data_IF_273901081208
#
_entry.id   IF_273901081208
#
_cell.length_a   1.000
_cell.length_b   1.000
_cell.length_c   1.000
_cell.angle_alpha   90.00
_cell.angle_beta   90.00
_cell.angle_gamma   90.00
#
_symmetry.space_group_name_H-M   'P 1'
#
loop_
_entity.id
_entity.type
_entity.pdbx_description
1 polymer ?
#
# COMPACT_ATOMS: atom_id res chain seq x y z
N UNK A 1 -24.92 0.53 14.44
CA UNK A 1 -24.05 0.62 12.92
C UNK A 1 -25.16 0.84 11.93
N UNK A 2 -26.14 0.24 11.63
CA UNK A 2 -27.29 0.87 10.97
C UNK A 2 -27.95 1.94 10.46
N UNK A 3 -28.74 2.71 11.98
CA UNK A 3 -28.88 4.32 12.40
C UNK A 3 -27.40 4.87 11.81
N UNK A 4 -25.97 4.65 12.46
CA UNK A 4 -25.39 5.45 11.71
C UNK A 4 -24.91 5.70 10.10
N UNK A 5 -25.09 5.04 9.17
CA UNK A 5 -24.87 4.47 8.15
C UNK A 5 -25.79 5.08 7.94
N UNK A 6 -27.01 5.53 8.19
CA UNK A 6 -28.41 6.01 7.12
C UNK A 6 -28.22 7.37 7.28
N UNK A 7 -27.50 8.08 8.58
CA UNK A 7 -27.20 9.14 8.54
C UNK A 7 -26.37 9.96 7.72
N UNK A 8 -25.24 9.11 7.61
CA UNK A 8 -24.37 9.36 6.59
C UNK A 8 -24.40 9.04 4.92
N UNK A 9 -25.54 8.20 4.72
CA UNK A 9 -25.65 7.91 3.37
C UNK A 9 -26.91 9.55 2.95
N UNK A 10 -27.78 10.07 3.91
CA UNK A 10 -28.42 10.98 3.55
C UNK A 10 -27.58 12.13 3.26
N UNK A 11 -26.39 12.33 3.53
CA UNK A 11 -25.77 13.60 3.53
C UNK A 11 -25.21 13.46 2.09
N UNK A 12 -25.03 12.68 0.80
CA UNK A 12 -25.14 12.78 -0.01
C UNK A 12 -25.76 13.39 -1.01
N UNK A 13 -25.54 14.69 -1.71
CA UNK A 13 -26.26 15.44 -2.60
C UNK A 13 -26.44 15.06 -3.95
N UNK A 14 -26.27 13.57 -4.24
CA UNK A 14 -26.52 13.12 -5.81
C UNK A 14 -25.69 13.96 -6.87
N UNK A 15 -24.27 14.83 -6.62
CA UNK A 15 -23.75 15.99 -7.70
C UNK A 15 -23.77 15.39 -8.74
N UNK A 16 -24.72 15.84 -10.20
CA UNK A 16 -24.82 15.41 -11.40
C UNK A 16 -22.98 15.68 -12.00
N UNK A 17 -22.06 16.69 -11.48
CA UNK A 17 -20.79 15.99 -12.22
C UNK A 17 -19.85 15.75 -11.14
N UNK A 18 -20.37 14.94 -10.32
CA UNK A 18 -19.68 14.07 -9.57
C UNK A 18 -18.31 13.65 -9.30
N UNK A 19 -18.19 15.14 -8.49
CA UNK A 19 -16.28 15.34 -8.32
C UNK A 19 -15.88 14.48 -7.40
N UNK A 20 -16.32 13.71 -6.24
CA UNK A 20 -15.95 12.57 -5.63
C UNK A 20 -15.54 11.46 -6.15
N UNK A 21 -16.12 11.11 -7.15
CA UNK A 21 -15.79 10.07 -8.24
C UNK A 21 -14.80 10.36 -9.04
N UNK A 22 -14.49 11.56 -9.53
CA UNK A 22 -13.17 12.20 -10.32
C UNK A 22 -11.98 12.00 -9.03
N UNK A 23 -12.47 11.79 -7.90
CA UNK A 23 -11.27 12.36 -6.69
C UNK A 23 -10.98 10.98 -6.20
N UNK A 24 -11.63 9.83 -6.69
CA UNK A 24 -11.23 8.11 -6.38
C UNK A 24 -10.37 7.61 -7.82
N UNK A 25 -9.25 7.49 -6.90
CA UNK A 25 -8.35 6.58 -8.28
C UNK A 25 -9.09 5.51 -8.88
N UNK A 26 -10.14 4.61 -8.45
CA UNK A 26 -11.17 3.68 -8.85
C UNK A 26 -11.98 4.04 -9.57
N UNK A 27 -12.17 5.29 -9.76
CA UNK A 27 -13.11 6.19 -10.15
C UNK A 27 -14.61 5.12 -10.17
N UNK A 28 -14.87 5.02 -9.15
CA UNK A 28 -15.91 4.76 -7.89
C UNK A 28 -16.82 5.30 -8.51
N UNK A 29 -18.43 4.71 -9.02
CA UNK A 29 -19.61 5.86 -9.14
C UNK A 29 -20.21 5.97 -8.04
N UNK A 30 -19.40 6.81 -7.20
CA UNK A 30 -19.81 6.97 -5.86
C UNK A 30 -21.35 7.40 -5.31
N UNK A 31 -21.97 8.22 -6.16
CA UNK A 31 -23.14 8.91 -6.08
C UNK A 31 -24.41 7.82 -5.97
N UNK A 32 -24.06 7.00 -7.22
CA UNK A 32 -24.81 5.28 -7.55
C UNK A 32 -24.89 4.32 -6.69
N UNK A 33 -23.71 4.26 -5.39
CA UNK A 33 -23.38 3.38 -4.64
C UNK A 33 -24.03 3.70 -3.41
N UNK A 34 -24.07 4.87 -3.19
CA UNK A 34 -24.69 5.36 -2.14
C UNK A 34 -26.56 5.83 -1.77
N UNK A 35 -26.84 5.80 -3.50
CA UNK A 35 -28.26 5.58 -3.47
C UNK A 35 -28.55 4.45 -3.49
N UNK A 36 -28.39 3.59 -3.28
CA UNK A 36 -28.36 2.56 -3.62
C UNK A 36 -28.49 2.13 -2.28
N UNK A 37 -27.81 2.17 -0.57
CA UNK A 37 -27.26 2.09 0.26
C UNK A 37 -28.53 3.26 1.40
N UNK A 38 -29.36 4.05 0.26
CA UNK A 38 -30.49 4.80 1.02
C UNK A 38 -31.85 4.13 0.74
N UNK A 39 -31.96 3.41 -0.02
CA UNK A 39 -32.92 2.44 -0.76
C UNK A 39 -32.73 0.88 -0.25
N UNK A 40 -32.05 1.40 1.47
CA UNK A 40 -31.77 -0.58 1.70
C UNK A 40 -31.56 -1.16 0.70
N UNK A 41 -30.44 -1.36 -0.81
CA UNK A 41 -30.49 -1.84 -1.70
C UNK A 41 -28.96 -2.32 -1.86
N UNK A 42 -28.26 -2.85 -0.59
CA UNK A 42 -26.91 -3.08 -0.59
C UNK A 42 -26.37 -3.83 -1.14
N UNK A 43 -26.97 -5.03 -1.86
CA UNK A 43 -26.58 -6.05 -3.15
C UNK A 43 -26.01 -5.08 -4.23
N UNK A 44 -27.15 -4.37 -4.81
CA UNK A 44 -27.22 -3.62 -6.03
C UNK A 44 -25.94 -2.44 -5.82
N UNK A 45 -25.72 -1.87 -4.30
CA UNK A 45 -24.54 -1.07 -3.95
C UNK A 45 -23.85 -1.51 -4.20
N UNK A 46 -23.52 -2.86 -3.99
CA UNK A 46 -21.83 -3.75 -4.19
C UNK A 46 -21.85 -4.13 -5.36
N UNK A 47 -22.64 -4.38 -6.19
CA UNK A 47 -22.93 -4.48 -7.69
C UNK A 47 -21.94 -3.24 -8.28
N UNK A 48 -22.71 -2.34 -8.15
CA UNK A 48 -22.31 -0.77 -8.67
C UNK A 48 -20.46 -0.61 -8.39
N UNK A 49 -20.41 -0.89 -7.07
CA UNK A 49 -18.78 -0.58 -6.54
C UNK A 49 -18.48 -1.86 -7.25
N UNK A 50 -18.33 -2.79 -7.57
CA UNK A 50 -17.76 -4.23 -8.10
C UNK A 50 -17.48 -4.04 -9.47
N UNK A 51 -18.41 -2.84 -10.08
CA UNK A 51 -17.45 -2.36 -11.52
C UNK A 51 -15.97 -2.14 -11.88
N UNK A 52 -15.94 -1.15 -10.48
CA UNK A 52 -14.47 -0.71 -10.74
C UNK A 52 -13.08 -1.38 -9.45
N UNK A 53 -13.85 -1.93 -8.54
CA UNK A 53 -13.03 -2.54 -7.54
C UNK A 53 -13.58 -3.57 -7.09
N UNK A 54 -12.71 -4.57 -6.37
CA UNK A 54 -13.00 -6.25 -5.28
C UNK A 54 -12.42 -6.03 -4.20
N UNK A 55 -12.04 -4.64 -3.99
CA UNK A 55 -11.68 -4.46 -2.83
C UNK A 55 -12.64 -3.57 -1.19
N UNK A 56 -13.78 -3.15 -1.71
CA UNK A 56 -14.33 -2.61 -1.20
C UNK A 56 -13.88 -2.43 0.27
N UNK A 57 -13.92 -3.71 1.35
CA UNK A 57 -13.91 -3.46 2.88
C UNK A 57 -12.64 -3.62 3.41
N UNK A 58 -11.67 -3.53 2.30
CA UNK A 58 -10.05 -2.75 2.14
C UNK A 58 -9.86 -1.18 2.33
N UNK A 59 -10.73 -0.88 0.46
CA UNK A 59 -10.59 0.46 0.31
C UNK A 59 -11.31 1.48 1.49
N UNK A 60 -12.34 1.14 2.04
CA UNK A 60 -13.43 1.95 2.84
C UNK A 60 -12.10 2.28 4.13
N UNK A 61 -11.29 1.04 4.87
CA UNK A 61 -10.43 1.10 5.63
C UNK A 61 -9.38 2.16 5.67
N UNK A 62 -8.53 1.62 4.55
CA UNK A 62 -7.28 2.22 4.62
C UNK A 62 -6.67 3.26 3.41
N UNK A 63 -7.81 4.06 2.45
CA UNK A 63 -7.65 4.87 1.88
C UNK A 63 -7.34 6.33 2.35
N UNK A 64 -6.35 6.94 1.57
CA UNK A 64 -6.57 8.34 2.26
C UNK A 64 -7.00 9.25 2.09
N UNK A 65 -8.79 8.96 1.94
CA UNK A 65 -9.89 9.55 1.59
C UNK A 65 -10.32 10.99 1.45
N UNK A 66 -9.39 11.72 2.11
CA UNK A 66 -9.31 12.92 2.34
C UNK A 66 -8.32 13.23 1.21
N UNK A 67 -7.85 12.99 0.84
CA UNK A 67 -6.83 12.92 -0.39
C UNK A 67 -7.16 12.88 -1.80
N UNK A 68 -8.21 11.34 -1.65
CA UNK A 68 -9.14 11.20 -3.07
C UNK A 68 -10.72 11.89 -2.55
N UNK A 69 -11.19 10.87 -2.61
CA UNK A 69 -13.09 10.93 -2.75
C UNK A 69 -13.53 11.86 -1.88
N UNK A 70 -13.27 12.15 -0.54
CA UNK A 70 -13.99 12.53 0.49
C UNK A 70 -13.51 14.38 0.13
N UNK A 71 -11.74 14.52 -0.16
CA UNK A 71 -11.24 15.41 -0.47
C UNK A 71 -11.57 16.50 -1.50
N UNK A 72 -12.20 15.73 -2.65
CA UNK A 72 -13.42 16.38 -3.48
C UNK A 72 -14.97 16.66 -3.17
N UNK A 73 -15.10 15.83 -2.25
CA UNK A 73 -17.16 16.11 -2.02
C UNK A 73 -17.08 17.53 -1.77
N UNK A 74 -18.40 17.88 -2.15
CA UNK A 74 -18.88 19.80 -2.99
C UNK A 74 -19.09 19.64 -1.29
N UNK A 75 -19.70 18.94 -0.55
CA UNK A 75 -20.00 19.33 0.69
C UNK A 75 -18.79 19.76 2.01
N UNK A 76 -17.89 19.22 1.72
CA UNK A 76 -16.54 19.89 2.02
C UNK A 76 -15.75 20.70 1.72
N UNK A 77 -16.61 21.82 0.71
CA UNK A 77 -16.24 23.37 1.09
C UNK A 77 -17.23 24.29 1.99
N UNK A 78 -18.08 23.98 2.42
CA UNK A 78 -18.80 24.93 3.49
C UNK A 78 -18.85 23.76 4.65
N UNK A 79 -18.10 22.52 5.00
CA UNK A 79 -18.51 22.01 5.91
C UNK A 79 -18.06 20.45 5.93
N UNK A 80 -18.80 19.71 6.32
CA UNK A 80 -17.75 18.36 6.75
C UNK A 80 -18.15 17.44 5.46
N UNK A 81 -17.19 16.92 4.80
CA UNK A 81 -17.89 16.06 3.48
C UNK A 81 -18.23 14.66 3.74
N UNK A 82 -19.10 13.99 2.93
CA UNK A 82 -19.87 12.84 3.31
C UNK A 82 -18.39 11.95 3.90
N UNK A 83 -18.89 10.97 4.41
CA UNK A 83 -17.97 9.50 5.23
C UNK A 83 -18.35 8.84 4.23
N UNK A 84 -17.47 8.78 2.90
CA UNK A 84 -17.40 7.72 1.77
C UNK A 84 -16.91 6.68 2.14
N UNK A 85 -15.74 6.94 2.90
CA UNK A 85 -14.78 5.54 3.50
C UNK A 85 -15.61 4.59 3.98
N UNK A 86 -16.04 5.48 5.15
CA UNK A 86 -17.14 4.45 5.97
C UNK A 86 -18.48 3.76 5.47
N UNK A 87 -19.13 4.66 4.49
CA UNK A 87 -20.19 3.51 3.22
C UNK A 87 -19.56 2.74 2.43
N UNK A 88 -18.34 2.67 1.94
CA UNK A 88 -18.03 1.54 0.91
C UNK A 88 -17.67 0.48 2.36
N UNK A 89 -17.18 1.05 3.46
CA UNK A 89 -16.73 -0.16 4.28
C UNK A 89 -18.14 -0.96 4.75
N UNK A 90 -18.61 -0.32 5.20
CA UNK A 90 -20.21 -1.28 5.41
C UNK A 90 -20.87 -2.09 4.05
N UNK A 91 -20.60 -1.21 3.07
CA UNK A 91 -21.12 -2.11 2.04
C UNK A 91 -19.85 -3.25 1.97
N UNK A 92 -18.79 -3.36 1.77
CA UNK A 92 -17.79 -4.06 1.67
C UNK A 92 -18.00 -5.12 3.14
N UNK A 93 -18.11 -4.81 4.08
CA UNK A 93 -18.79 -6.37 4.99
C UNK A 93 -19.85 -6.53 5.19
N UNK A 94 -20.67 -5.78 4.46
CA UNK A 94 -22.35 -6.62 4.37
C UNK A 94 -21.75 -7.81 2.86
N UNK A 95 -21.15 -7.32 1.99
CA UNK A 95 -20.62 -8.28 1.20
C UNK A 95 -19.88 -9.23 1.59
N UNK A 96 -19.28 -9.36 2.35
CA UNK A 96 -18.68 -10.76 3.03
C UNK A 96 -19.66 -11.17 4.08
N UNK A 97 -20.10 -10.97 4.88
CA UNK A 97 -21.38 -11.21 5.89
C UNK A 97 -22.24 -12.40 4.99
N UNK A 98 -22.72 -11.34 4.04
CA UNK A 98 -24.29 -11.87 2.93
C UNK A 98 -23.43 -12.76 2.14
N UNK A 99 -22.12 -13.08 1.33
CA UNK A 99 -21.38 -13.29 0.79
C UNK A 99 -22.19 -13.08 -0.81
N UNK A 100 -22.38 -11.90 -0.86
CA UNK A 100 -22.80 -11.11 -2.13
C UNK A 100 -21.63 -11.48 -3.30
N UNK A 101 -22.23 -11.76 -5.19
CA UNK A 101 -21.59 -12.69 -5.29
C UNK A 101 -20.84 -11.28 -6.36
N UNK A 102 -19.73 -11.78 -6.87
CA UNK A 102 -18.91 -10.53 -8.00
C UNK A 102 -19.83 -11.44 -9.19
N UNK A 103 -19.60 -10.19 -10.26
CA UNK A 103 -20.18 -10.46 -11.29
C UNK A 103 -19.45 -11.97 -12.40
N UNK A 104 -19.67 -12.81 -12.39
CA UNK A 104 -19.60 -14.14 -12.77
C UNK A 104 -19.50 -13.93 -14.92
N UNK A 105 -18.10 -14.40 -15.41
CA UNK A 105 -18.18 -15.09 -16.71
C UNK A 105 -19.78 -15.67 -17.05
N UNK A 106 -19.63 -15.27 -18.21
CA UNK A 106 -20.89 -16.11 -19.02
C UNK A 106 -20.33 -17.31 -19.70
N UNK A 107 -18.97 -17.37 -20.41
CA UNK A 107 -18.43 -17.95 -20.97
C UNK A 107 -16.48 -18.18 -20.44
N UNK A 108 -16.70 -19.68 -20.45
CA UNK A 108 -14.97 -20.03 -19.84
C UNK A 108 -14.04 -19.81 -21.16
N UNK A 109 -12.97 -19.41 -20.69
CA UNK A 109 -12.22 -18.97 -22.02
C UNK A 109 -10.86 -20.28 -21.78
N UNK A 110 -9.96 -20.99 -22.60
CA UNK A 110 -8.72 -21.72 -22.20
C UNK A 110 -7.83 -21.19 -22.09
N UNK A 111 -7.26 -19.35 -22.10
CA UNK A 111 -6.30 -18.72 -22.13
C UNK A 111 -6.20 -19.21 -20.61
N UNK A 112 -4.72 -19.19 -20.13
CA UNK A 112 -4.05 -19.28 -19.07
C UNK A 112 -3.02 -18.04 -18.89
N UNK A 113 -3.20 -17.51 -17.55
CA UNK A 113 -2.66 -16.03 -17.52
C UNK A 113 -1.60 -16.60 -16.02
N UNK A 114 -0.32 -15.92 -16.21
CA UNK A 114 0.09 -16.12 -14.66
C UNK A 114 0.36 -14.42 -14.10
N UNK A 115 -0.06 -14.44 -12.70
CA UNK A 115 -0.17 -13.31 -11.81
C UNK A 115 1.34 -13.81 -11.09
N UNK A 116 2.37 -12.63 -11.06
CA UNK A 116 3.08 -13.10 -10.23
C UNK A 116 2.88 -11.59 -8.99
N UNK A 117 2.79 -11.97 -8.13
CA UNK A 117 2.35 -11.30 -6.73
C UNK A 117 0.78 -11.36 -6.05
N UNK A 118 0.53 -11.52 -4.94
CA UNK A 118 -0.36 -11.13 -4.67
C UNK A 118 -1.28 -9.70 -3.67
N UNK A 119 -0.60 -9.00 -4.38
CA UNK A 119 -0.65 -7.29 -3.57
C UNK A 119 -1.76 -6.93 -3.80
N UNK A 120 -2.13 -5.66 -4.28
CA UNK A 120 -3.71 -5.49 -4.44
C UNK A 120 -4.04 -5.44 -6.03
N UNK A 121 -2.99 -4.79 -7.27
CA UNK A 121 -2.67 -4.66 -8.35
C UNK A 121 -2.90 -6.57 -8.83
N UNK A 122 -2.09 -7.40 -8.57
CA UNK A 122 -2.40 -9.08 -8.62
C UNK A 122 -3.94 -9.20 -8.31
N UNK A 123 -4.08 -8.99 -6.96
CA UNK A 123 -5.78 -10.02 -6.76
C UNK A 123 -6.66 -8.86 -7.53
N UNK A 124 -6.67 -7.62 -7.61
CA UNK A 124 -7.85 -7.01 -8.73
C UNK A 124 -7.78 -7.42 -9.71
N UNK A 125 -6.12 -7.53 -10.48
CA UNK A 125 -6.16 -8.01 -12.00
C UNK A 125 -6.44 -9.36 -12.09
N UNK A 126 -6.33 -9.88 -11.48
CA UNK A 126 -6.96 -11.97 -11.04
C UNK A 126 -8.75 -11.74 -11.36
N UNK A 127 -9.06 -10.78 -10.79
CA UNK A 127 -10.54 -10.75 -10.28
C UNK A 127 -11.31 -9.89 -11.51
N UNK A 128 -10.28 -9.42 -12.29
CA UNK A 128 -11.15 -8.90 -13.88
C UNK A 128 -10.81 -9.89 -14.51
N UNK A 129 -9.77 -10.56 -14.52
CA UNK A 129 -9.47 -11.62 -15.71
C UNK A 129 -10.50 -12.91 -15.83
N UNK A 130 -10.30 -13.13 -14.42
CA UNK A 130 -11.50 -14.24 -14.04
C UNK A 130 -13.19 -13.76 -14.57
N UNK A 131 -14.08 -12.56 -14.57
CA UNK A 131 -14.84 -12.11 -14.66
C UNK A 131 -15.35 -11.93 -16.48
N UNK A 132 -13.64 -11.70 -17.34
CA UNK A 132 -13.40 -12.73 -18.74
C UNK A 132 -13.16 -13.79 -19.07
N UNK A 133 -13.46 -14.73 -18.12
CA UNK A 133 -13.46 -15.83 -18.14
C UNK A 133 -11.91 -16.78 -18.26
N UNK A 134 -11.02 -16.20 -18.51
CA UNK A 134 -9.73 -16.08 -18.25
C UNK A 134 -9.62 -17.10 -17.13
N UNK A 135 -8.65 -18.44 -17.53
CA UNK A 135 -8.13 -19.29 -16.36
C UNK A 135 -6.78 -18.98 -16.05
N UNK A 136 -6.80 -18.32 -14.55
CA UNK A 136 -6.18 -17.49 -13.69
C UNK A 136 -5.18 -18.02 -12.76
N UNK A 137 -4.28 -18.24 -12.64
CA UNK A 137 -3.17 -18.51 -11.26
C UNK A 137 -2.21 -17.44 -10.80
N UNK A 138 -2.27 -17.17 -10.33
CA UNK A 138 -1.71 -16.27 -8.93
C UNK A 138 -0.22 -17.42 -8.25
N UNK A 139 0.93 -16.59 -8.32
CA UNK A 139 2.01 -17.17 -7.92
C UNK A 139 2.65 -15.77 -6.98
N UNK A 140 2.52 -16.82 -5.99
CA UNK A 140 3.14 -16.01 -4.13
C UNK A 140 3.94 -16.72 -3.40
N UNK A 141 5.05 -15.32 -3.43
CA UNK A 141 6.12 -15.68 -2.58
C UNK A 141 6.03 -16.15 -1.15
N UNK A 142 5.46 -15.75 -0.29
CA UNK A 142 4.70 -15.75 0.54
C UNK A 142 3.96 -16.96 0.95
N UNK A 143 3.45 -17.56 2.41
CA UNK A 143 2.95 -18.42 3.14
C UNK A 143 1.60 -18.26 2.70
N UNK A 144 1.13 -16.62 2.64
CA UNK A 144 -0.36 -16.37 2.61
C UNK A 144 -0.56 -15.39 1.58
N UNK A 145 -1.56 -15.15 0.96
CA UNK A 145 -1.68 -13.91 -0.37
C UNK A 145 -1.74 -13.27 0.61
N UNK A 146 -2.02 -11.59 -0.15
CA UNK A 146 -2.42 -10.42 0.31
C UNK A 146 -1.05 -9.30 0.23
N UNK A 147 0.15 -9.62 -0.06
CA UNK A 147 1.27 -8.84 -0.51
C UNK A 147 1.50 -7.87 0.77
N UNK A 148 1.24 -6.53 0.64
CA UNK A 148 1.70 -5.62 1.18
C UNK A 148 0.09 -5.45 2.30
N UNK A 149 -0.84 -5.59 1.61
CA UNK A 149 -1.91 -5.92 2.68
C UNK A 149 -1.42 -6.58 3.82
N UNK A 150 -1.11 -7.67 3.71
CA UNK A 150 -0.76 -8.45 5.05
C UNK A 150 0.78 -8.20 5.49
N UNK A 151 1.43 -7.45 4.84
CA UNK A 151 2.90 -7.79 5.60
C UNK A 151 3.17 -6.51 5.34
N UNK A 152 2.42 -5.54 5.25
CA UNK A 152 2.87 -4.13 5.35
C UNK A 152 1.69 -3.00 6.06
N UNK A 153 1.07 -3.44 6.38
CA UNK A 153 -0.59 -2.43 6.58
C UNK A 153 -0.45 -3.01 8.14
N UNK A 154 -0.16 -2.75 9.26
CA UNK A 154 -0.77 -3.39 10.79
C UNK A 154 -1.81 -3.90 10.97
N UNK A 155 -2.35 -4.35 11.59
CA UNK A 155 -3.56 -5.41 12.18
C UNK A 155 -4.88 -4.58 12.75
N UNK A 156 -3.73 -2.77 13.19
CA UNK A 156 -4.92 -2.49 14.01
C UNK A 156 -5.52 -1.48 12.65
N UNK A 157 -5.16 -1.49 11.64
CA UNK A 157 -5.43 -0.40 10.46
C UNK A 157 -6.33 -1.40 9.64
N UNK A 158 -6.24 -2.37 9.01
CA UNK A 158 -6.61 -3.38 8.58
C UNK A 158 -6.47 -4.72 9.15
N UNK A 159 -7.31 -5.19 9.40
CA UNK A 159 -7.44 -6.63 10.48
C UNK A 159 -7.88 -8.11 9.28
N UNK A 160 -6.54 -8.82 9.84
CA UNK A 160 -6.53 -9.67 8.59
C UNK A 160 -7.63 -10.61 8.66
N UNK A 161 -8.22 -10.80 9.40
CA UNK A 161 -9.62 -11.37 9.03
C UNK A 161 -10.28 -10.99 7.78
N UNK A 162 -10.79 -9.89 7.76
CA UNK A 162 -11.08 -9.26 6.44
C UNK A 162 -10.41 -9.27 5.62
N UNK A 163 -9.19 -9.14 5.36
CA UNK A 163 -8.28 -9.61 4.23
C UNK A 163 -8.58 -10.51 3.66
N UNK A 164 -8.71 -11.82 5.06
CA UNK A 164 -8.77 -13.34 4.39
C UNK A 164 -10.09 -13.51 3.78
N UNK A 165 -11.32 -13.22 4.64
CA UNK A 165 -12.26 -13.25 4.10
C UNK A 165 -12.85 -12.69 2.42
N UNK A 166 -11.79 -11.29 2.38
CA UNK A 166 -12.00 -10.19 1.27
C UNK A 166 -11.18 -10.89 0.11
N UNK A 167 -10.30 -11.72 0.16
CA UNK A 167 -9.52 -12.90 -0.71
C UNK A 167 -10.02 -14.30 -1.10
N UNK A 168 -10.51 -14.47 -0.03
CA UNK A 168 -11.63 -15.98 -0.17
C UNK A 168 -12.82 -15.92 -1.06
N UNK A 169 -13.63 -14.55 -0.72
CA UNK A 169 -14.26 -14.61 -1.48
C UNK A 169 -14.45 -13.96 -3.07
N UNK A 170 -13.17 -13.71 -3.05
CA UNK A 170 -12.56 -13.26 -4.20
C UNK A 170 -12.07 -14.79 -5.25
N UNK A 171 -11.47 -15.70 -4.24
CA UNK A 171 -10.69 -16.92 -4.96
C UNK A 171 -12.13 -17.45 -5.11
N UNK A 172 -12.98 -18.05 -4.02
CA UNK A 172 -14.09 -18.77 -4.58
C UNK A 172 -14.60 -18.35 -5.87
N UNK A 173 -14.72 -17.40 -6.31
CA UNK A 173 -14.35 -17.13 -8.04
C UNK A 173 -13.70 -17.61 -8.92
N UNK A 174 -13.06 -19.15 -8.77
CA UNK A 174 -12.43 -20.01 -9.47
C UNK A 174 -10.97 -19.46 -10.10
N UNK A 175 -10.13 -19.02 -9.27
CA UNK A 175 -8.75 -18.68 -9.61
C UNK A 175 -8.02 -20.21 -9.28
N UNK A 176 -6.88 -20.45 -9.56
CA UNK A 176 -5.66 -21.21 -8.82
C UNK A 176 -4.79 -20.48 -7.88
N UNK A 177 -4.75 -20.53 -6.72
CA UNK A 177 -3.02 -20.08 -6.06
C UNK A 177 -2.13 -20.99 -5.80
N UNK A 178 -0.64 -20.88 -6.71
CA UNK A 178 -0.07 -21.27 -6.13
C UNK A 178 1.42 -20.76 -5.24
N UNK A 179 1.68 -21.18 -3.94
CA UNK A 179 2.29 -20.64 -3.28
C UNK A 179 3.82 -20.99 -3.69
N UNK A 180 4.80 -20.12 -3.74
CA UNK A 180 6.08 -20.19 -4.12
C UNK A 180 6.95 -19.92 -3.09
N UNK A 181 7.66 -20.88 -2.50
CA UNK A 181 8.52 -20.91 -1.34
C UNK A 181 10.18 -20.53 -1.56
N UNK A 182 10.36 -20.25 -3.13
CA UNK A 182 11.48 -19.91 -3.42
C UNK A 182 11.76 -18.59 -4.13
N UNK A 183 13.55 -18.31 -4.31
CA UNK A 183 13.59 -17.02 -4.93
C UNK A 183 13.42 -17.39 -6.46
N UNK A 184 12.75 -16.29 -7.11
CA UNK A 184 12.46 -16.04 -8.34
C UNK A 184 13.48 -16.40 -9.07
N UNK A 185 13.93 -17.62 -8.90
CA UNK A 185 14.91 -17.70 -10.15
C UNK A 185 14.67 -17.17 -11.84
N UNK A 186 15.14 -17.45 -12.67
CA UNK A 186 14.98 -16.84 -13.89
C UNK A 186 14.51 -18.55 -14.78
N UNK A 187 14.85 -19.39 -14.06
CA UNK A 187 14.04 -20.63 -14.59
C UNK A 187 12.62 -20.90 -14.70
N UNK A 188 12.21 -20.61 -13.64
CA UNK A 188 11.04 -19.97 -12.87
C UNK A 188 10.28 -19.50 -13.64
N UNK A 189 10.86 -18.34 -14.11
CA UNK A 189 10.35 -17.38 -14.59
C UNK A 189 10.05 -17.98 -16.05
N UNK A 190 11.05 -18.34 -16.63
CA UNK A 190 10.88 -19.26 -17.39
C UNK A 190 9.55 -20.24 -18.25
N UNK A 191 9.91 -20.85 -16.52
CA UNK A 191 8.87 -21.59 -17.06
C UNK A 191 7.57 -21.15 -17.22
N UNK A 192 7.41 -20.30 -16.20
CA UNK A 192 6.03 -19.69 -16.50
C UNK A 192 5.55 -18.79 -17.55
N UNK A 193 6.36 -18.12 -18.23
CA UNK A 193 6.12 -17.91 -19.22
C UNK A 193 6.18 -18.73 -20.60
N UNK A 194 6.45 -19.79 -20.58
CA UNK A 194 6.23 -20.82 -21.47
C UNK A 194 5.26 -21.55 -21.77
N UNK A 195 4.61 -20.93 -20.04
CA UNK A 195 2.91 -22.05 -19.85
C UNK A 195 1.73 -21.23 -20.30
N UNK A 196 2.11 -19.96 -20.19
CA UNK A 196 0.83 -19.20 -20.41
C UNK A 196 1.34 -17.94 -20.99
N UNK A 197 0.07 -17.46 -21.29
CA UNK A 197 0.18 -16.57 -22.40
C UNK A 197 0.54 -15.25 -22.48
N UNK A 198 0.00 -14.90 -21.06
CA UNK A 198 0.16 -13.00 -20.40
C UNK A 198 0.75 -13.33 -19.13
N UNK A 199 1.41 -12.95 -18.83
CA UNK A 199 1.84 -12.32 -17.39
C UNK A 199 1.45 -11.44 -16.59
N UNK A 200 1.09 -11.08 -15.72
CA UNK A 200 1.41 -9.66 -14.82
C UNK A 200 2.37 -9.55 -13.56
N UNK A 201 3.49 -8.67 -13.48
CA UNK A 201 3.93 -8.65 -12.68
C UNK A 201 3.41 -7.59 -11.65
N UNK A 202 3.45 -7.73 -9.86
CA UNK A 202 2.67 -6.40 -9.67
C UNK A 202 3.78 -6.73 -8.10
N UNK A 203 4.77 -6.83 -8.13
CA UNK A 203 6.02 -6.97 -7.58
C UNK A 203 6.54 -6.09 -6.31
N UNK A 204 6.73 -6.46 -5.54
CA UNK A 204 6.71 -4.57 -4.69
C UNK A 204 8.33 -4.78 -4.78
N UNK A 205 8.64 -2.99 -4.42
CA UNK A 205 10.23 -2.79 -3.77
C UNK A 205 10.46 -3.32 -2.57
N UNK A 206 11.35 -4.14 -2.84
CA UNK A 206 11.82 -4.94 -1.58
C UNK A 206 13.16 -4.48 -0.87
N UNK A 207 14.00 -3.39 -1.90
CA UNK A 207 15.36 -2.49 -1.42
C UNK A 207 14.96 -1.68 -0.44
N UNK A 208 15.53 -1.50 0.61
CA UNK A 208 15.67 -0.55 1.63
C UNK A 208 16.83 0.50 1.25
N UNK A 209 17.37 1.53 1.15
CA UNK A 209 18.13 2.28 0.85
C UNK A 209 19.26 2.13 1.54
N UNK A 210 19.77 1.39 1.45
CA UNK A 210 20.93 1.74 2.74
C UNK A 210 21.10 3.11 2.95
N UNK A 211 20.96 3.52 3.81
CA UNK A 211 21.69 4.82 4.30
C UNK A 211 23.17 4.53 4.04
N UNK A 212 24.14 5.59 3.83
CA UNK A 212 25.52 5.21 3.03
C UNK A 212 26.46 4.89 5.03
N UNK A 213 25.82 4.94 5.87
CA UNK A 213 26.24 4.45 7.04
C UNK A 213 27.25 3.05 7.49
N UNK A 214 28.71 3.69 7.58
CA UNK A 214 29.66 2.69 7.19
C UNK A 214 29.42 1.65 8.53
N UNK A 215 28.46 1.22 9.28
CA UNK A 215 28.29 -0.02 9.95
C UNK A 215 26.74 -0.58 10.08
N UNK A 216 26.23 -0.80 8.85
CA UNK A 216 24.75 -1.48 8.65
C UNK A 216 24.28 -2.82 9.22
N UNK A 217 25.16 -3.76 9.80
CA UNK A 217 25.11 -4.85 10.33
C UNK A 217 25.13 -4.85 12.16
N UNK A 218 24.92 -3.85 12.60
CA UNK A 218 24.70 -4.21 13.93
C UNK A 218 23.36 -5.06 14.48
N UNK A 219 23.69 -6.00 15.17
CA UNK A 219 22.43 -7.06 15.33
C UNK A 219 20.92 -6.52 16.14
N UNK A 220 21.00 -5.31 16.58
CA UNK A 220 19.84 -4.80 16.99
C UNK A 220 19.36 -3.64 15.92
N UNK A 221 19.75 -3.51 14.83
CA UNK A 221 19.58 -2.93 13.93
C UNK A 221 18.26 -3.71 13.08
N UNK A 222 17.29 -3.01 13.30
CA UNK A 222 15.43 -3.60 12.50
C UNK A 222 15.52 -3.03 11.20
N UNK A 223 14.95 -3.45 10.67
CA UNK A 223 14.20 -3.06 9.00
C UNK A 223 12.87 -3.12 9.55
N UNK A 224 12.59 -1.76 9.10
CA UNK A 224 11.00 -1.57 9.39
C UNK A 224 9.99 -3.06 9.06
N UNK A 225 10.67 -3.68 7.76
CA UNK A 225 9.53 -4.99 7.38
C UNK A 225 9.47 -5.68 8.45
N UNK A 226 10.52 -6.36 9.10
CA UNK A 226 11.03 -6.71 9.91
C UNK A 226 10.17 -7.04 10.87
N UNK A 227 9.83 -5.70 11.59
CA UNK A 227 8.72 -5.77 12.59
C UNK A 227 7.47 -6.00 12.24
N UNK A 228 7.31 -6.04 11.26
CA UNK A 228 5.42 -5.92 10.52
C UNK A 228 5.39 -7.37 10.44
N UNK A 229 6.69 -7.88 10.36
CA UNK A 229 6.22 -9.59 9.70
C UNK A 229 5.95 -10.35 10.93
N UNK A 230 6.72 -9.56 12.16
CA UNK A 230 6.84 -10.50 13.31
C UNK A 230 5.69 -10.65 14.15
N UNK A 231 4.82 -11.88 14.35
CA UNK A 231 3.55 -11.92 14.64
C UNK A 231 3.65 -12.03 16.70
N UNK A 232 4.70 -10.97 16.96
CA UNK A 232 4.45 -11.69 18.05
C UNK A 232 6.04 -11.14 18.04
N UNK A 233 6.23 -10.26 17.90
CA UNK A 233 7.82 -10.09 18.62
C UNK A 233 7.86 -10.76 19.81
N UNK A 234 8.96 -11.88 20.41
CA UNK A 234 9.19 -11.94 21.65
C UNK A 234 9.70 -10.96 22.64
N UNK A 235 9.02 -10.84 23.48
CA UNK A 235 8.70 -10.17 24.47
C UNK A 235 10.40 -9.10 24.60
N UNK A 236 10.03 -8.32 23.78
CA UNK A 236 11.08 -7.11 23.36
C UNK A 236 10.78 -6.21 24.47
N UNK A 237 10.84 -5.53 25.73
CA UNK A 237 11.15 -4.77 26.35
C UNK A 237 11.96 -3.79 26.01
N UNK A 238 11.29 -2.78 25.40
CA UNK A 238 11.62 -1.67 24.58
C UNK A 238 12.28 -0.18 25.63
N UNK A 239 13.29 -0.23 25.98
CA UNK A 239 13.37 1.07 26.32
C UNK A 239 13.70 2.28 25.99
N UNK A 240 14.69 1.92 24.91
CA UNK A 240 14.93 3.32 23.99
C UNK A 240 14.59 2.88 22.44
N UNK A 241 13.73 3.23 21.77
CA UNK A 241 14.04 3.28 19.68
C UNK A 241 13.83 4.55 19.03
N UNK A 242 14.66 4.71 18.03
CA UNK A 242 15.25 5.29 17.07
C UNK A 242 14.52 4.94 15.32
N UNK A 243 13.75 5.69 15.40
CA UNK A 243 13.03 5.84 14.00
C UNK A 243 13.43 6.83 12.91
N UNK A 244 13.81 6.74 11.80
CA UNK A 244 14.51 7.51 11.15
C UNK A 244 14.00 7.31 9.82
N UNK A 245 13.32 8.49 9.50
CA UNK A 245 13.03 8.70 7.74
C UNK A 245 11.84 8.22 7.37
N UNK A 246 10.39 9.12 7.00
CA UNK A 246 9.37 8.46 6.71
C UNK A 246 7.59 8.36 7.64
N UNK A 247 7.20 9.58 7.41
CA UNK A 247 5.89 10.07 8.54
C UNK A 247 5.42 9.18 8.88
N UNK A 248 4.64 8.56 7.93
CA UNK A 248 3.49 6.72 7.92
C UNK A 248 3.84 5.83 8.13
N UNK A 249 5.04 5.72 8.25
CA UNK A 249 5.41 4.49 8.72
C UNK A 249 5.97 4.09 10.09
N UNK A 250 6.50 5.18 10.41
CA UNK A 250 7.43 5.39 11.55
C UNK A 250 5.90 5.31 12.88
N UNK A 251 5.14 6.30 12.10
CA UNK A 251 3.91 6.20 13.54
C UNK A 251 2.99 5.39 13.23
N UNK A 252 2.84 4.53 12.27
CA UNK A 252 2.48 3.21 12.50
C UNK A 252 3.19 2.04 13.21
N UNK A 253 4.96 2.04 13.47
CA UNK A 253 5.56 1.73 14.53
C UNK A 253 5.22 1.81 15.74
N UNK A 254 5.42 3.39 15.88
CA UNK A 254 5.19 3.42 17.43
C UNK A 254 4.18 3.64 17.96
N UNK A 255 2.64 3.73 17.35
CA UNK A 255 1.39 3.00 17.91
C UNK A 255 1.44 1.52 17.84
N UNK A 256 2.04 0.61 17.70
CA UNK A 256 2.10 -0.62 17.41
C UNK A 256 3.14 -1.05 18.73
N UNK A 257 3.80 -0.56 18.88
CA UNK A 257 4.91 -0.21 20.17
C UNK A 257 4.74 0.25 21.44
N UNK A 258 3.57 1.05 21.12
CA UNK A 258 2.97 1.46 22.46
C UNK A 258 1.52 0.72 23.21
N UNK A 259 1.47 -0.20 22.39
CA UNK A 259 1.00 -1.16 22.41
C UNK A 259 1.67 -2.33 23.21
N UNK A 260 2.98 -2.49 22.98
CA UNK A 260 3.67 -3.36 23.03
C UNK A 260 4.37 -2.61 24.35
N UNK A 261 4.02 -1.70 24.92
CA UNK A 261 5.11 -1.56 26.33
C UNK A 261 6.26 -0.39 26.37
N UNK A 262 6.45 0.25 25.22
CA UNK A 262 8.19 0.94 24.88
C UNK A 262 7.63 2.19 25.66
N UNK A 263 8.82 2.39 26.60
CA UNK A 263 9.02 3.60 27.59
C UNK A 263 8.88 4.96 26.74
N UNK A 264 9.75 4.96 25.54
CA UNK A 264 10.65 6.47 25.39
C UNK A 264 10.89 5.49 23.44
N UNK A 265 10.05 6.13 23.11
CA UNK A 265 10.21 6.16 21.11
C UNK A 265 10.60 7.92 20.08
N UNK A 266 11.91 8.03 19.90
CA UNK A 266 12.49 8.87 18.95
C UNK A 266 12.36 9.06 18.08
N UNK A 267 11.96 10.32 17.37
CA UNK A 267 11.23 10.24 15.92
C UNK A 267 12.28 11.16 15.05
N UNK A 268 12.90 10.86 14.03
CA UNK A 268 13.82 11.48 13.41
C UNK A 268 12.83 11.51 11.97
N UNK A 269 13.57 13.04 11.83
CA UNK A 269 12.77 13.53 10.37
C UNK A 269 13.36 14.71 9.95
N UNK A 270 14.29 14.26 8.49
CA UNK A 270 14.30 15.02 8.16
C UNK A 270 14.47 15.96 7.13
N UNK A 271 12.94 16.28 6.99
CA UNK A 271 12.34 17.27 5.85
C UNK A 271 10.92 17.61 6.76
N UNK A 272 10.43 18.75 6.68
CA UNK A 272 9.15 19.67 7.11
C UNK A 272 8.80 19.44 5.98
N UNK A 273 7.48 18.41 5.76
CA UNK A 273 6.77 18.79 4.63
C UNK A 273 6.01 20.04 4.76
N UNK A 274 5.47 20.82 3.98
CA UNK A 274 4.02 21.66 4.09
C UNK A 274 2.95 20.98 3.68
N UNK A 275 2.05 20.47 4.80
CA UNK A 275 0.65 19.78 4.18
C UNK A 275 -0.09 19.95 5.11
N UNK A 276 -1.38 20.83 5.46
CA UNK A 276 -2.55 20.36 6.45
C UNK A 276 -1.93 20.16 8.09
N UNK A 277 -1.39 22.15 8.35
CA UNK A 277 -0.78 21.91 9.34
C UNK A 277 -1.41 21.98 10.83
N UNK A 278 -2.68 22.01 10.37
CA UNK A 278 -3.58 21.50 11.80
C UNK A 278 -3.93 20.42 12.64
N UNK A 279 -4.18 18.79 11.42
CA UNK A 279 -4.04 18.08 11.64
C UNK A 279 -3.00 17.13 12.22
N UNK A 280 -1.70 17.64 11.43
CA UNK A 280 -0.12 17.55 11.79
C UNK A 280 -0.23 17.80 13.43
N UNK A 281 -0.06 19.17 13.74
CA UNK A 281 0.23 19.76 15.22
C UNK A 281 -0.91 18.69 15.97
N UNK A 282 -2.12 17.93 15.88
CA UNK A 282 -3.06 17.09 16.24
C UNK A 282 -2.50 16.00 16.62
N UNK A 283 -1.91 15.49 15.74
CA UNK A 283 -1.28 14.21 15.48
C UNK A 283 0.04 14.01 16.40
N UNK A 284 1.12 14.91 16.04
CA UNK A 284 2.07 14.75 16.99
C UNK A 284 1.76 15.70 17.83
N UNK A 285 0.96 16.02 18.95
CA UNK A 285 0.51 16.38 20.03
C UNK A 285 0.06 15.26 20.94
N UNK A 286 -0.78 14.25 19.75
CA UNK A 286 -1.21 13.07 20.41
C UNK A 286 -0.14 12.21 20.74
N UNK A 287 0.75 11.84 20.00
CA UNK A 287 2.35 10.56 20.07
C UNK A 287 3.13 11.09 20.73
N UNK A 288 3.06 12.90 21.09
CA UNK A 288 4.45 13.32 22.50
C UNK A 288 3.29 12.58 23.49
N UNK A 289 2.11 12.80 23.56
CA UNK A 289 1.31 12.08 24.99
C UNK A 289 2.12 11.00 24.87
N UNK A 290 1.56 10.18 24.36
CA UNK A 290 2.18 8.70 23.94
C UNK A 290 3.74 8.70 24.23
N UNK A 291 4.66 9.47 24.49
CA UNK A 291 5.88 9.40 24.65
C UNK A 291 6.79 9.13 23.61
N UNK A 292 6.15 9.80 22.62
CA UNK A 292 6.94 9.74 21.20
C UNK A 292 7.66 11.27 20.96
N UNK A 293 9.23 11.45 20.80
CA UNK A 293 9.78 12.44 20.77
C UNK A 293 10.07 12.86 19.21
N UNK A 294 10.52 13.48 18.65
CA UNK A 294 10.60 14.00 17.32
C UNK A 294 11.53 14.93 17.52
N UNK A 295 12.62 14.31 16.41
CA UNK A 295 13.97 15.37 16.37
C UNK A 295 13.81 15.51 15.17
N UNK A 296 13.42 16.92 14.56
CA UNK A 296 13.08 17.16 13.49
C UNK A 296 14.36 17.97 12.97
N UNK A 297 15.16 17.83 11.53
CA UNK A 297 16.59 18.71 10.78
C UNK A 297 17.50 18.21 11.63
N UNK A 298 17.02 16.33 11.95
CA UNK A 298 18.47 16.20 11.71
C UNK A 298 18.65 14.67 10.93
N UNK A 299 19.38 14.13 10.53
CA UNK A 299 20.29 13.07 9.94
C UNK A 299 21.22 11.83 10.95
N UNK A 300 20.88 10.65 11.16
CA UNK A 300 21.36 9.57 11.46
C UNK A 300 22.81 9.40 10.77
N UNK A 301 24.09 9.45 11.37
CA UNK A 301 25.71 9.54 10.20
C UNK A 301 26.10 8.31 10.57
N UNK A 302 25.85 7.49 11.89
CA UNK A 302 26.27 6.36 12.41
C UNK A 302 25.59 5.79 13.26
N UNK A 303 25.65 4.60 13.04
CA UNK A 303 24.57 3.45 14.25
C UNK A 303 26.00 2.78 15.30
N UNK A 304 25.91 3.15 16.56
CA UNK A 304 27.06 2.86 17.30
C UNK A 304 26.90 1.21 18.47
N UNK A 305 27.86 0.64 18.11
CA UNK A 305 27.53 -0.95 19.01
C UNK A 305 28.21 -1.51 18.73
N UNK A 306 28.59 -2.65 19.19
CA UNK A 306 29.18 -3.81 18.68
C UNK A 306 28.59 -4.91 18.22
N UNK A 307 27.71 -5.96 19.23
CA UNK A 307 27.26 -6.82 19.20
C UNK A 307 25.56 -6.37 18.94
N UNK A 308 25.24 -5.37 19.73
CA UNK A 308 23.88 -4.57 19.60
C UNK A 308 24.09 -3.11 19.39
N UNK A 309 23.24 -2.46 19.31
CA UNK A 309 22.94 -0.71 19.07
C UNK A 309 23.08 -1.02 20.28
N UNK A 310 24.22 0.66 20.79
CA UNK A 310 24.24 1.12 22.00
C UNK A 310 24.14 2.32 21.85
N UNK A 311 24.15 2.68 21.14
CA UNK A 311 23.95 4.72 20.59
C UNK A 311 23.97 4.86 18.84
N UNK A 312 23.26 6.11 18.56
CA UNK A 312 23.02 6.86 17.13
C UNK A 312 23.74 7.60 17.02
N UNK A 313 24.67 8.11 16.57
CA UNK A 313 25.51 9.70 16.22
C UNK A 313 24.48 10.49 14.99
N UNK A 314 24.16 11.11 15.48
CA UNK A 314 22.84 12.17 14.89
C UNK A 314 23.55 13.67 14.38
N UNK A 315 23.68 14.17 13.16
CA UNK A 315 23.91 15.54 12.75
C UNK A 315 23.12 16.74 12.88
N UNK A 316 22.99 17.78 12.93
CA UNK A 316 22.06 18.57 12.45
C UNK A 316 22.05 18.79 10.82
N UNK A 317 20.80 19.43 10.91
CA UNK A 317 20.50 19.77 9.20
C UNK A 317 19.93 20.75 8.94
N UNK A 318 20.04 21.95 7.83
CA UNK A 318 18.95 22.78 7.79
C UNK A 318 18.50 22.37 6.26
N UNK A 319 17.61 23.53 5.58
CA UNK A 319 16.92 23.26 4.79
C UNK A 319 17.55 24.40 3.97
N UNK A 320 18.03 24.25 2.39
CA UNK A 320 18.91 24.85 2.07
C UNK A 320 17.98 24.95 0.13
N UNK A 321 18.08 26.30 -0.48
CA UNK A 321 17.48 26.15 -1.52
C UNK A 321 18.47 25.69 -2.46
N UNK A 322 18.86 25.17 -3.57
CA UNK A 322 19.89 24.51 -4.40
C UNK A 322 19.32 25.50 -5.23
N UNK A 323 20.06 25.53 -6.23
CA UNK A 323 19.98 26.24 -7.76
C UNK A 323 18.95 25.15 -8.62
N UNK A 324 17.92 25.16 -9.32
CA UNK A 324 17.64 24.48 -10.04
C UNK A 324 16.43 23.85 -9.27
N UNK A 325 16.33 23.68 -8.29
CA UNK A 325 15.46 22.60 -7.39
C UNK A 325 14.14 23.72 -7.08
N UNK A 326 12.94 23.27 -6.98
CA UNK A 326 11.76 23.32 -6.64
C UNK A 326 11.25 23.45 -4.97
N UNK A 327 12.43 22.79 -4.37
CA UNK A 327 12.19 22.07 -2.79
C UNK A 327 13.57 22.35 -2.48
N UNK A 328 13.23 22.62 -1.21
CA UNK A 328 14.48 22.92 -0.16
C UNK A 328 14.97 21.59 0.39
N UNK A 329 16.22 21.50 0.39
CA UNK A 329 17.01 20.15 0.23
C UNK A 329 17.62 20.05 1.94
N UNK A 330 17.32 18.93 2.55
CA UNK A 330 18.56 19.47 3.80
C UNK A 330 19.93 19.12 3.72
N UNK A 331 20.71 20.19 4.31
CA UNK A 331 21.87 20.28 4.05
C UNK A 331 22.69 19.86 5.77
N UNK A 332 23.62 19.21 5.75
CA UNK A 332 24.28 18.59 7.44
C UNK A 332 24.80 19.79 7.78
N UNK A 333 24.95 20.37 9.02
CA UNK A 333 25.43 21.49 9.31
C UNK A 333 26.90 20.68 10.41
N UNK A 334 28.09 20.87 9.56
CA UNK A 334 29.25 20.40 9.95
C UNK A 334 29.96 20.64 11.63
N UNK A 335 30.43 19.47 12.48
CA UNK A 335 30.67 20.11 13.50
C UNK A 335 29.55 19.87 14.64
N UNK A 336 28.07 19.59 14.05
CA UNK A 336 26.94 19.70 15.23
C UNK A 336 26.79 18.16 15.21
N UNK A 337 27.60 17.01 15.29
CA UNK A 337 27.40 15.81 15.42
C UNK A 337 27.39 15.65 17.50
N UNK A 338 26.45 14.33 17.44
CA UNK A 338 26.19 14.19 19.05
C UNK A 338 25.59 13.17 18.92
N UNK A 339 25.68 12.37 19.98
CA UNK A 339 25.07 10.80 20.30
C UNK A 339 24.09 10.58 21.13
N UNK A 340 23.28 9.67 20.59
CA UNK A 340 21.61 9.09 21.79
C UNK A 340 22.04 8.03 21.82
N UNK A 341 22.10 7.35 23.15
CA UNK A 341 21.44 6.36 23.39
C UNK A 341 20.71 5.83 22.79
N UNK A 342 20.65 4.44 22.29
CA UNK A 342 19.45 3.58 21.97
C UNK A 342 19.27 1.98 21.98
N UNK A 343 18.64 1.33 22.37
CA UNK A 343 18.62 -0.04 22.21
C UNK A 343 18.23 -0.35 20.56
N UNK A 344 17.81 0.09 20.05
CA UNK A 344 16.80 -0.40 18.45
C UNK A 344 17.06 0.60 17.73
N UNK A 345 17.44 0.96 16.37
CA UNK A 345 17.40 1.53 15.18
C UNK A 345 16.32 0.85 14.04
N UNK A 346 14.88 1.68 13.59
CA UNK A 346 13.84 0.63 12.51
C UNK A 346 14.43 1.76 11.44
N UNK A 347 15.32 1.74 10.30
CA UNK A 347 15.28 2.16 9.38
C UNK A 347 13.94 2.10 8.29
N UNK A 348 13.21 3.58 8.64
CA UNK A 348 12.07 3.55 7.39
C UNK A 348 12.53 4.40 6.23
N UNK A 349 13.24 3.92 5.71
CA UNK A 349 13.74 4.74 4.38
C UNK A 349 13.45 4.66 3.31
N UNK A 350 12.16 3.62 3.15
CA UNK A 350 11.42 3.34 1.87
C UNK A 350 11.75 2.24 1.27
N UNK A 351 11.31 1.56 -0.05
CA UNK A 351 11.75 0.05 -0.71
C UNK A 351 11.73 0.90 -1.93
N UNK A 352 12.60 0.43 -2.59
CA UNK A 352 13.41 0.46 -4.36
C UNK A 352 12.59 -1.13 -4.65
N UNK A 353 12.54 -1.10 -6.14
CA UNK A 353 12.06 -1.71 -6.95
C UNK A 353 13.08 -3.10 -6.42
N UNK A 354 13.22 -4.56 -7.02
CA UNK A 354 13.72 -5.52 -7.08
C UNK A 354 14.34 -5.59 -8.28
N UNK A 355 15.30 -5.26 -8.56
CA UNK A 355 15.78 -5.29 -10.09
C UNK A 355 16.05 -6.39 -10.40
N UNK A 356 16.83 -7.20 -9.66
CA UNK A 356 17.42 -8.66 -10.30
C UNK A 356 16.33 -9.53 -10.94
N UNK A 357 15.03 -9.42 -10.45
CA UNK A 357 14.08 -10.10 -11.11
C UNK A 357 13.55 -9.27 -12.40
N UNK A 358 13.59 -7.73 -12.61
CA UNK A 358 13.30 -7.26 -13.91
C UNK A 358 14.34 -7.79 -14.58
N UNK A 359 15.31 -8.02 -14.63
CA UNK A 359 16.76 -7.84 -15.38
C UNK A 359 16.66 -9.43 -15.49
N UNK A 360 16.26 -10.49 -14.53
CA UNK A 360 16.36 -11.77 -15.03
C UNK A 360 15.02 -12.03 -16.65
N UNK A 361 13.92 -11.28 -16.34
CA UNK A 361 13.19 -11.14 -17.31
C UNK A 361 13.43 -10.11 -18.60
N UNK A 362 14.89 -9.89 -18.60
CA UNK A 362 14.46 -9.07 -20.19
C UNK A 362 13.66 -7.58 -20.08
N UNK A 363 13.21 -7.00 -18.80
CA UNK A 363 12.12 -5.95 -19.05
C UNK A 363 13.43 -4.32 -18.75
N UNK A 364 12.75 -3.47 -19.53
CA UNK A 364 13.26 -2.38 -19.70
C UNK A 364 12.87 -1.48 -18.66
N UNK A 365 13.83 -1.06 -17.41
CA UNK A 365 13.62 -0.36 -16.85
C UNK A 365 13.77 1.75 -17.22
N UNK A 366 12.94 2.43 -16.26
CA UNK A 366 12.92 3.92 -16.39
C UNK A 366 14.28 4.51 -15.48
N UNK A 367 14.35 5.71 -16.34
CA UNK A 367 15.98 6.21 -15.00
C UNK A 367 15.58 5.85 -13.75
N UNK A 368 14.31 6.13 -12.80
CA UNK A 368 13.95 6.34 -11.69
C UNK A 368 13.97 4.49 -11.43
N UNK A 369 14.35 3.79 -11.84
CA UNK A 369 14.48 1.88 -12.27
C UNK A 369 12.92 1.63 -12.06
N UNK A 370 11.90 1.92 -12.34
CA UNK A 370 10.63 1.22 -12.18
C UNK A 370 10.53 0.01 -13.93
N UNK A 371 10.13 -0.24 -13.81
CA UNK A 371 9.52 -1.20 -15.10
C UNK A 371 8.81 0.07 -16.13
N UNK A 372 9.53 -0.28 -17.14
CA UNK A 372 9.19 0.64 -18.00
C UNK A 372 7.45 -0.22 -18.76
N UNK A 373 6.41 0.91 -19.30
CA UNK A 373 4.77 0.20 -19.56
C UNK A 373 4.72 1.08 -21.11
N UNK A 374 4.02 0.92 -21.65
CA UNK A 374 2.88 1.78 -22.41
C UNK A 374 1.81 2.34 -21.93
N UNK A 375 0.77 2.38 -22.69
CA UNK A 375 -0.25 3.31 -22.36
C UNK A 375 -1.23 1.70 -21.65
N UNK A 376 -0.90 0.77 -22.15
CA UNK A 376 -1.81 -0.51 -22.19
C UNK A 376 -1.14 -1.20 -21.28
N UNK A 377 -0.41 -0.75 -20.48
CA UNK A 377 0.19 -1.76 -19.34
C UNK A 377 1.72 -2.92 -19.97
N UNK A 378 1.42 -2.64 -21.05
CA UNK A 378 2.67 -3.80 -21.53
C UNK A 378 3.60 -3.18 -21.18
N UNK A 379 4.88 -4.05 -21.09
CA UNK A 379 6.19 -3.77 -20.79
C UNK A 379 7.43 -3.53 -22.35
N UNK A 380 8.44 -4.08 -22.27
CA UNK A 380 9.17 -4.32 -23.35
C UNK A 380 8.95 -5.88 -23.93
N UNK A 381 8.19 -6.45 -23.25
CA UNK A 381 8.01 -7.66 -23.57
C UNK A 381 6.32 -8.28 -24.13
N UNK A 382 6.24 -8.05 -25.20
CA UNK A 382 4.52 -7.50 -25.39
C UNK A 382 3.84 -8.72 -24.92
N UNK A 383 4.21 -10.11 -24.13
CA UNK A 383 2.76 -10.75 -23.69
C UNK A 383 3.09 -10.32 -22.13
N UNK A 384 4.12 -10.06 -21.66
CA UNK A 384 4.17 -9.08 -20.09
C UNK A 384 3.86 -7.41 -20.01
N UNK A 385 2.64 -7.76 -18.32
CA UNK A 385 2.11 -6.51 -18.50
C UNK A 385 2.50 -6.37 -17.27
N UNK A 386 2.54 -5.02 -16.34
CA UNK A 386 3.20 -4.64 -15.16
C UNK A 386 2.15 -3.57 -14.42
N UNK A 387 2.22 -4.02 -13.23
CA UNK A 387 1.23 -2.42 -12.32
C UNK A 387 1.63 -2.53 -10.68
N UNK A 388 0.89 -1.34 -10.61
CA UNK A 388 1.06 -0.73 -8.94
C UNK A 388 2.60 -0.45 -8.61
N UNK A 389 3.09 -0.47 -7.58
CA UNK A 389 4.18 0.28 -7.66
C UNK A 389 5.79 -0.29 -7.99
N UNK A 390 5.38 -1.22 -8.68
CA UNK A 390 6.33 -2.04 -9.64
C UNK A 390 6.52 -1.04 -11.49
N UNK A 391 5.65 -0.25 -11.68
CA UNK A 391 5.66 0.84 -12.50
C UNK A 391 5.36 2.29 -12.53
N UNK A 392 5.74 2.57 -11.03
CA UNK A 392 5.54 3.89 -10.08
C UNK A 392 4.56 4.68 -9.77
N UNK A 393 3.41 3.29 -10.31
CA UNK A 393 2.22 4.33 -9.82
C UNK A 393 2.24 4.97 -8.00
N UNK A 394 1.53 5.70 -8.18
CA UNK A 394 0.91 6.53 -6.54
C UNK A 394 0.86 5.34 -5.93
N UNK A 395 1.69 5.66 -4.26
CA UNK A 395 1.64 4.22 -3.67
C UNK A 395 0.94 4.22 -2.66
N UNK A 396 -1.03 3.79 -3.61
CA UNK A 396 -1.50 3.37 -2.26
C UNK A 396 -2.38 2.14 -2.81
N UNK A 397 -3.14 1.74 -2.04
CA UNK A 397 -4.09 0.67 -2.42
C UNK A 397 -5.04 0.71 -3.46
N UNK A 398 -5.75 1.57 -3.67
CA UNK A 398 -6.84 2.05 -4.84
C UNK A 398 -5.80 2.52 -6.39
N UNK A 399 -4.41 2.97 -5.96
CA UNK A 399 -3.49 3.25 -7.34
C UNK A 399 -3.75 1.77 -7.82
N UNK A 400 -3.04 1.01 -7.26
CA UNK A 400 -2.52 -0.22 -7.37
C UNK A 400 -3.27 -1.03 -7.87
N UNK A 401 -4.66 -1.16 -7.19
CA UNK A 401 -5.65 -2.08 -8.05
C UNK A 401 -6.32 -1.57 -9.17
N UNK A 402 -6.51 -0.12 -9.17
CA UNK A 402 -6.70 0.53 -10.58
C UNK A 402 -5.80 0.22 -11.95
N UNK A 403 -4.34 0.36 -11.41
CA UNK A 403 -3.58 -0.22 -12.67
C UNK A 403 -3.65 -2.33 -12.93
N UNK A 404 -4.20 -2.32 -11.21
CA UNK A 404 -4.33 -4.27 -11.70
C UNK A 404 -5.37 -4.52 -12.80
N UNK A 405 -6.68 -3.06 -12.80
CA UNK A 405 -7.57 -3.53 -13.66
C UNK A 405 -7.52 -2.99 -15.24
N UNK A 406 -6.44 -1.84 -15.42
CA UNK A 406 -6.34 -1.97 -16.20
C UNK A 406 -5.57 -2.56 -17.25
N UNK A 407 -4.45 -3.43 -16.76
CA UNK A 407 -3.69 -4.42 -16.94
C UNK A 407 -4.53 -5.34 -17.40
N UNK A 408 -5.70 -5.85 -16.59
CA UNK A 408 -6.37 -6.78 -17.02
C UNK A 408 -7.11 -6.53 -18.20
N UNK A 409 -8.14 -5.92 -18.14
CA UNK A 409 -8.68 -4.90 -19.26
C UNK A 409 -7.82 -5.23 -20.41
N UNK A 410 -6.33 -4.41 -20.52
CA UNK A 410 -5.53 -4.78 -21.49
C UNK A 410 -5.15 -5.64 -21.98
N UNK A 411 -4.71 -6.58 -21.19
CA UNK A 411 -4.46 -8.05 -21.31
C UNK A 411 -5.90 -9.12 -22.35
N UNK A 412 -6.97 -8.75 -21.50
CA UNK A 412 -8.18 -9.30 -22.06
C UNK A 412 -8.46 -8.79 -23.56
N UNK A 413 -7.94 -7.45 -24.38
CA UNK A 413 -7.99 -6.79 -25.72
C UNK A 413 -7.31 -7.51 -25.97
N UNK A 414 -5.59 -7.81 -25.68
CA UNK A 414 -4.30 -8.40 -26.27
C UNK A 414 -4.74 -9.76 -26.60
N UNK A 415 -5.68 -10.61 -25.93
CA UNK A 415 -6.17 -11.98 -26.19
C UNK A 415 -6.83 -12.26 -26.90
N UNK A 416 -7.85 -10.97 -27.23
CA UNK A 416 -8.82 -11.10 -28.31
C UNK A 416 -8.97 -10.90 -29.78
N UNK A 417 -7.49 -10.36 -29.94
CA UNK A 417 -6.99 -10.16 -31.12
C UNK A 417 -6.77 -8.46 -31.48
#
# INVERSE_FOLDING_TARGET
WKLNXKEKVEQCLNCKVKPCTKGCPLENNIPAFIEKVKQDKLEEAYEILSETTVLPAICGRICPHYKQCMGKCVRGIKGQPVNIGDIEKYIGDMSIKNNYKLPNCEQERNEKIAIIGSGPAGLTCAAFLRRNGFKVTIYEKYSQLGGILRNGIPNFRLDKSILDNTIQKNIRSRYRNKMWNGTWKKSXLEXIAKRVXCNIFSNRRKHHXKNGNKRGRINRSIWRKXIIRIKXPPYICWKKNCCSWGWQCCRRLCKNNXXIGSQKCNYNIXKRRRANAGRKKKRXKMQKKEGVSFLFKHNITQIIGNEKVEKIECIKTELVQKEGETRKSPVEIEGSNYTIDMDYVVMALGSKTEINVVKNLGLELTQEKYVKINDKKQTSNEKVFAGGDLVGEKSTVAWAARSGREAAESMGQFLKG
#
